data_IF_433750364976
#
_entry.id   IF_433750364976
#
_cell.length_a   1.000
_cell.length_b   1.000
_cell.length_c   1.000
_cell.angle_alpha   90.00
_cell.angle_beta   90.00
_cell.angle_gamma   90.00
#
_symmetry.space_group_name_H-M   'P 1'
#
loop_
_entity.id
_entity.type
_entity.pdbx_description
1 polymer ?
#
# COMPACT_ATOMS: atom_id res chain seq x y z
N UNK A 1 -1.66 17.02 -5.79
CA UNK A 1 -1.25 15.81 -5.21
C UNK A 1 -2.14 15.36 -3.82
N UNK A 2 -3.10 14.63 -3.82
CA UNK A 2 -3.71 13.80 -2.89
C UNK A 2 -2.97 13.15 -2.06
N UNK A 3 -3.15 12.92 -0.75
CA UNK A 3 -2.51 11.92 0.11
C UNK A 3 -3.17 11.28 1.09
N UNK A 4 -3.14 10.06 1.13
CA UNK A 4 -4.14 9.00 2.41
C UNK A 4 -3.22 8.35 3.00
N UNK A 5 -3.82 8.16 4.32
CA UNK A 5 -3.05 6.68 5.14
C UNK A 5 -4.39 5.86 4.83
N UNK A 6 -4.20 4.79 4.58
CA UNK A 6 -5.12 3.36 4.91
C UNK A 6 -4.63 2.32 6.15
N UNK A 7 -5.43 1.99 6.38
CA UNK A 7 -4.91 0.77 7.70
C UNK A 7 -5.97 -0.64 7.24
N UNK A 8 -5.20 -1.30 6.95
CA UNK A 8 -5.58 -3.08 6.42
C UNK A 8 -5.22 -3.62 7.86
N UNK A 9 -6.32 -4.01 8.03
CA UNK A 9 -6.38 -5.01 9.43
C UNK A 9 -6.16 -6.64 8.40
N UNK A 10 -5.38 -7.61 9.92
CA UNK A 10 -5.46 -9.24 8.65
C UNK A 10 -6.16 -9.93 9.55
N UNK A 11 -6.88 -9.27 10.57
CA UNK A 11 -8.04 -10.21 10.86
C UNK A 11 -8.90 -10.96 10.05
N UNK A 12 -8.93 -12.82 10.54
CA UNK A 12 -9.22 -13.44 9.88
C UNK A 12 -8.61 -14.16 8.82
N UNK A 13 -7.65 -13.86 8.42
CA UNK A 13 -6.80 -14.27 7.26
C UNK A 13 -5.40 -14.31 7.12
N UNK A 14 -6.08 -16.04 7.16
CA UNK A 14 -5.14 -17.38 7.01
C UNK A 14 -4.09 -16.70 6.43
N UNK A 15 -4.17 -16.11 5.08
CA UNK A 15 -2.82 -15.85 3.76
C UNK A 15 -3.06 -14.62 4.02
N UNK A 16 -2.25 -13.49 4.72
CA UNK A 16 -1.52 -12.81 4.79
C UNK A 16 -1.11 -12.06 3.59
N UNK A 17 0.04 -12.18 3.35
CA UNK A 17 0.33 -11.83 2.06
C UNK A 17 -0.09 -11.68 0.69
N UNK A 18 -1.29 -12.82 0.53
CA UNK A 18 -1.68 -12.95 -0.38
C UNK A 18 -3.40 -11.47 -0.28
N UNK A 19 -3.55 -11.46 0.90
CA UNK A 19 -4.75 -10.59 1.22
C UNK A 19 -3.81 -9.35 1.36
N UNK A 20 -3.09 -9.29 1.38
CA UNK A 20 -1.97 -7.58 0.99
C UNK A 20 -2.38 -7.21 -0.19
N UNK A 21 -1.75 -8.22 -1.06
CA UNK A 21 -1.80 -7.93 -2.03
C UNK A 21 -2.78 -7.75 -3.14
N UNK A 22 -3.55 -8.56 -2.75
CA UNK A 22 -5.10 -7.84 -3.04
C UNK A 22 -5.71 -6.59 -3.35
N UNK A 23 -5.46 -5.81 -1.63
CA UNK A 23 -5.61 -4.79 -1.23
C UNK A 23 -5.06 -3.82 -1.76
N UNK A 24 -3.64 -3.77 -1.92
CA UNK A 24 -2.57 -3.05 -2.53
C UNK A 24 -3.13 -3.24 -4.58
N UNK A 25 -3.62 -3.94 -4.97
CA UNK A 25 -4.26 -4.20 -6.00
C UNK A 25 -5.15 -2.96 -6.30
N UNK A 26 -6.54 -3.10 -5.35
CA UNK A 26 -7.71 -2.22 -5.32
C UNK A 26 -7.25 -1.31 -5.37
N UNK A 27 -6.45 -0.30 -4.44
CA UNK A 27 -5.56 0.93 -4.58
C UNK A 27 -5.73 1.27 -6.00
N UNK A 28 -4.54 0.33 -6.18
CA UNK A 28 -3.85 0.80 -8.31
C UNK A 28 -5.64 1.08 -8.73
N UNK A 29 -6.86 0.11 -8.88
CA UNK A 29 -7.50 0.11 -9.43
C UNK A 29 -8.60 2.20 -9.40
N UNK A 30 -8.85 2.02 -7.91
CA UNK A 30 -9.12 3.24 -7.80
C UNK A 30 -7.78 4.35 -7.75
N UNK A 31 -6.90 4.22 -9.21
CA UNK A 31 -5.89 5.78 -9.50
C UNK A 31 -5.02 6.25 -8.13
N UNK A 32 -4.78 5.37 -7.34
CA UNK A 32 -4.10 5.13 -5.97
C UNK A 32 -2.97 4.45 -6.08
N UNK A 33 -1.59 5.21 -6.13
CA UNK A 33 -0.24 5.13 -5.86
C UNK A 33 0.22 4.53 -4.64
N UNK A 34 0.69 3.30 -4.06
CA UNK A 34 1.18 2.66 -3.02
C UNK A 34 2.64 3.48 -3.39
N UNK A 35 2.87 4.27 -2.23
CA UNK A 35 4.23 5.43 -1.81
C UNK A 35 4.64 4.43 -0.78
N UNK A 36 4.68 4.14 0.53
CA UNK A 36 5.31 3.17 1.56
C UNK A 36 4.07 2.34 1.95
N UNK A 37 4.77 1.20 2.64
CA UNK A 37 4.20 0.17 3.28
C UNK A 37 5.07 0.07 4.80
N UNK A 38 4.37 0.45 5.78
CA UNK A 38 5.57 0.25 7.05
C UNK A 38 5.19 -1.34 7.46
N UNK A 39 6.54 -2.31 6.97
CA UNK A 39 6.22 -3.58 7.12
C UNK A 39 7.24 -4.02 8.40
N UNK A 40 7.60 -2.72 9.35
CA UNK A 40 8.22 -2.77 10.24
C UNK A 40 7.54 -3.88 11.76
N UNK A 41 7.74 -4.82 11.88
CA UNK A 41 7.00 -5.43 13.26
C UNK A 41 7.49 -4.71 14.37
N UNK A 42 6.74 -3.68 14.74
CA UNK A 42 7.14 -2.69 15.64
C UNK A 42 6.50 -3.56 16.67
N UNK A 43 6.94 -3.99 18.25
CA UNK A 43 6.50 -4.61 19.30
C UNK A 43 5.03 -4.65 19.88
N UNK A 44 4.87 -3.19 19.67
CA UNK A 44 3.48 -2.59 19.89
C UNK A 44 2.30 -2.69 18.90
N UNK A 45 2.64 -3.43 17.65
CA UNK A 45 1.67 -3.78 16.28
C UNK A 45 2.19 -5.69 16.17
N UNK A 46 1.85 -6.53 16.77
CA UNK A 46 2.52 -7.72 16.94
C UNK A 46 1.19 -8.38 16.60
N UNK A 47 0.19 -7.67 16.01
CA UNK A 47 -0.93 -7.77 14.97
C UNK A 47 -1.63 -6.65 14.93
N UNK A 48 -1.46 -5.36 14.86
CA UNK A 48 -1.45 -4.21 14.32
C UNK A 48 -2.22 -3.96 12.94
N UNK A 49 -3.39 -3.22 12.65
CA UNK A 49 -3.16 -2.79 11.29
C UNK A 49 -2.14 -1.96 10.61
N UNK A 50 -2.04 -2.64 9.32
CA UNK A 50 -0.53 -2.15 8.64
C UNK A 50 -0.89 -0.79 7.82
N UNK A 51 -0.35 -0.01 8.42
CA UNK A 51 -0.41 1.54 7.76
C UNK A 51 0.57 1.85 6.34
N UNK A 52 -0.81 2.28 5.62
CA UNK A 52 -0.18 2.00 3.69
C UNK A 52 -0.07 3.56 3.64
N UNK A 53 0.73 3.94 2.67
CA UNK A 53 0.25 5.78 2.53
C UNK A 53 0.23 5.24 0.68
N UNK A 54 -0.85 6.24 0.60
CA UNK A 54 -1.37 6.60 -0.24
C UNK A 54 -1.32 7.89 -1.25
N UNK A 55 -0.65 8.18 -2.50
CA UNK A 55 -0.84 9.18 -3.24
C UNK A 55 -1.61 9.00 -4.70
N UNK A 56 -2.34 10.03 -4.84
CA UNK A 56 -3.12 10.39 -6.11
C UNK A 56 -2.37 11.40 -6.49
N UNK A 57 -1.87 11.61 -8.15
CA UNK A 57 -1.73 12.52 -8.54
C UNK A 57 -2.55 13.51 -9.04
N UNK A 58 -2.85 14.71 -8.57
CA UNK A 58 -4.25 15.70 -9.17
C UNK A 58 -3.69 15.60 -10.68
N UNK A 59 -4.89 15.28 -11.21
CA UNK A 59 -4.78 15.31 -12.51
C UNK A 59 -5.05 16.54 -13.40
N UNK A 60 -3.75 17.37 -12.97
CA UNK A 60 -3.30 18.37 -14.25
C UNK A 60 -3.02 18.18 -15.05
N UNK A 61 -3.85 17.91 -16.30
CA UNK A 61 -3.11 16.95 -17.54
C UNK A 61 -2.23 17.32 -17.87
N UNK A 62 -0.87 16.19 -17.70
CA UNK A 62 0.04 15.84 -18.76
C UNK A 62 0.86 14.86 -17.85
N UNK A 63 0.91 13.79 -18.67
CA UNK A 63 1.97 12.54 -18.15
C UNK A 63 1.96 11.96 -16.70
N UNK A 64 2.30 10.65 -16.29
CA UNK A 64 2.63 9.45 -17.12
C UNK A 64 2.18 8.24 -16.17
N UNK A 65 1.86 7.39 -16.39
CA UNK A 65 2.67 6.34 -16.87
C UNK A 65 4.12 5.85 -17.10
N UNK A 66 4.16 5.89 -15.31
CA UNK A 66 5.45 5.29 -14.69
C UNK A 66 5.17 3.84 -13.96
N UNK A 67 5.35 2.78 -13.96
CA UNK A 67 5.92 1.80 -13.29
C UNK A 67 5.94 1.87 -11.23
N UNK A 68 5.18 1.04 -11.12
CA UNK A 68 5.43 0.38 -9.99
C UNK A 68 6.04 -0.93 -9.98
N UNK A 69 7.48 -0.43 -9.74
CA UNK A 69 8.36 -1.81 -10.33
C UNK A 69 9.03 -1.42 -9.10
N UNK A 70 8.53 -2.11 -7.26
CA UNK A 70 9.68 -1.61 -6.18
C UNK A 70 10.05 -2.58 -5.40
N UNK A 71 11.14 -3.04 -5.75
CA UNK A 71 11.81 -4.23 -5.35
C UNK A 71 11.48 -4.35 -3.42
N UNK A 72 11.47 -5.78 -3.50
CA UNK A 72 11.50 -6.30 -2.30
C UNK A 72 13.16 -6.84 -2.50
N UNK A 73 13.81 -6.08 -1.26
CA UNK A 73 15.26 -6.32 -1.16
C UNK A 73 14.98 -6.90 0.47
N UNK A 74 14.99 -8.14 -0.09
CA UNK A 74 15.27 -8.90 1.30
C UNK A 74 16.76 -9.04 2.11
N UNK A 75 17.07 -8.67 3.05
CA UNK A 75 18.53 -8.78 3.61
C UNK A 75 18.74 -10.43 3.88
#
# INVERSE_FOLDING_TARGET
>A
MQYRIEMITFEGQDDRPGYLVRRLNEFGKDSWRVVSVDLTPHPAFKAGPLPILLERPSVSGAAAGASALLAFRTH
#
